data_IF_275228207286
#
_entry.id   IF_275228207286
#
_cell.length_a   1.000
_cell.length_b   1.000
_cell.length_c   1.000
_cell.angle_alpha   90.00
_cell.angle_beta   90.00
_cell.angle_gamma   90.00
#
_symmetry.space_group_name_H-M   'P 1'
#
loop_
_entity.id
_entity.type
_entity.pdbx_description
1 polymer ?
#
# COMPACT_ATOMS: atom_id res chain seq x y z
N UNK A 1 10.03 -29.19 -51.33
CA UNK A 1 10.21 -27.71 -50.57
C UNK A 1 9.39 -27.15 -49.74
N UNK A 2 8.45 -27.71 -49.53
CA UNK A 2 7.27 -27.02 -48.80
C UNK A 2 7.16 -27.49 -47.35
N UNK A 3 7.75 -28.68 -47.03
CA UNK A 3 7.97 -29.08 -45.52
C UNK A 3 8.38 -28.12 -44.66
N UNK A 4 9.54 -27.69 -44.92
CA UNK A 4 10.64 -26.55 -44.13
C UNK A 4 9.87 -25.31 -43.82
N UNK A 5 8.84 -24.66 -44.61
CA UNK A 5 8.56 -23.64 -44.04
C UNK A 5 7.49 -23.38 -43.03
N UNK A 6 6.37 -24.89 -43.09
CA UNK A 6 5.73 -25.25 -41.84
C UNK A 6 6.29 -25.10 -40.23
N UNK A 7 7.55 -25.71 -40.11
CA UNK A 7 8.43 -26.04 -39.11
C UNK A 7 8.73 -24.40 -38.67
N UNK A 8 9.51 -23.36 -39.79
CA UNK A 8 9.48 -22.08 -39.27
C UNK A 8 8.23 -21.33 -38.96
N UNK A 9 7.14 -21.29 -39.39
CA UNK A 9 5.94 -20.79 -38.93
C UNK A 9 5.39 -20.91 -37.57
N UNK A 10 5.40 -22.26 -37.12
CA UNK A 10 5.11 -22.83 -36.20
C UNK A 10 6.26 -22.44 -34.90
N UNK A 11 7.54 -22.62 -35.26
CA UNK A 11 8.77 -21.69 -34.28
C UNK A 11 8.31 -20.28 -34.18
N UNK A 12 8.16 -19.83 -35.26
CA UNK A 12 7.93 -18.45 -34.83
C UNK A 12 6.54 -17.65 -34.26
N UNK A 13 5.16 -18.47 -34.15
CA UNK A 13 4.16 -18.56 -33.79
C UNK A 13 4.57 -19.30 -32.22
N UNK A 14 5.19 -20.16 -32.14
CA UNK A 14 5.83 -20.07 -30.58
C UNK A 14 6.73 -19.20 -29.61
N UNK A 15 7.12 -18.45 -30.44
CA UNK A 15 7.93 -17.25 -30.41
C UNK A 15 7.39 -16.05 -29.74
N UNK A 16 6.29 -15.85 -31.35
CA UNK A 16 5.31 -14.54 -30.84
C UNK A 16 4.90 -15.11 -29.48
N UNK A 17 4.14 -16.36 -29.35
CA UNK A 17 3.07 -16.52 -28.08
C UNK A 17 3.92 -16.54 -26.80
N UNK A 18 5.52 -17.16 -26.93
CA UNK A 18 6.22 -16.68 -25.90
C UNK A 18 6.49 -15.41 -25.52
N UNK A 19 6.52 -14.43 -26.14
CA UNK A 19 6.92 -12.77 -26.14
C UNK A 19 5.67 -12.26 -25.85
N UNK A 20 4.56 -12.64 -26.25
CA UNK A 20 3.59 -11.90 -26.06
C UNK A 20 3.25 -10.70 -26.41
N UNK A 21 3.59 -10.43 -28.24
CA UNK A 21 3.39 -9.16 -28.87
C UNK A 21 2.59 -8.48 -28.30
N UNK A 22 1.61 -8.38 -28.05
CA UNK A 22 0.39 -7.74 -27.56
C UNK A 22 0.85 -6.44 -26.91
N UNK A 23 0.70 -5.24 -26.43
CA UNK A 23 0.95 -4.70 -25.34
C UNK A 23 0.16 -4.81 -24.29
N UNK A 24 0.55 -4.71 -22.72
CA UNK A 24 0.03 -4.67 -21.80
C UNK A 24 -1.51 -4.59 -21.57
N UNK A 25 -1.55 -3.55 -21.74
CA UNK A 25 -2.82 -2.52 -21.75
C UNK A 25 -2.55 -1.92 -20.54
N UNK A 26 -1.58 -2.05 -19.63
CA UNK A 26 -1.02 -0.92 -18.67
C UNK A 26 0.52 -1.32 -18.38
N UNK A 27 0.84 -0.26 -18.02
CA UNK A 27 2.67 0.62 -17.51
C UNK A 27 2.82 0.25 -16.20
N UNK A 28 2.80 -0.91 -15.57
CA UNK A 28 2.79 -1.18 -13.98
C UNK A 28 4.39 -0.44 -13.64
N UNK A 29 4.09 0.77 -13.13
CA UNK A 29 5.63 1.26 -12.15
C UNK A 29 6.04 1.04 -10.76
N UNK A 30 4.71 1.20 -10.16
CA UNK A 30 5.21 0.69 -8.48
C UNK A 30 3.91 -0.75 -8.48
N UNK A 31 4.25 -1.64 -7.04
CA UNK A 31 3.02 -2.06 -6.48
C UNK A 31 3.37 -2.45 -5.10
N UNK A 32 2.44 -2.63 -4.67
CA UNK A 32 1.86 -2.85 -3.28
C UNK A 32 1.01 -4.19 -2.91
N UNK A 33 1.83 -4.97 -1.58
CA UNK A 33 0.88 -5.97 -1.35
C UNK A 33 0.82 -6.09 0.19
N UNK A 34 0.55 -7.10 0.43
CA UNK A 34 0.75 -8.10 1.80
C UNK A 34 1.96 -9.31 1.56
N UNK A 35 2.15 -9.27 3.05
CA UNK A 35 3.28 -10.70 2.69
C UNK A 35 3.42 -11.70 3.46
N UNK A 36 3.24 -12.93 3.28
CA UNK A 36 2.92 -14.03 4.28
C UNK A 36 4.40 -15.21 4.58
N UNK A 37 4.23 -15.64 5.15
CA UNK A 37 5.68 -16.95 5.09
C UNK A 37 5.40 -18.17 5.04
N UNK A 38 5.72 -18.85 3.92
CA UNK A 38 5.61 -20.20 3.28
C UNK A 38 6.98 -21.08 3.88
N UNK A 39 7.93 -20.69 4.36
CA UNK A 39 8.62 -21.47 5.07
C UNK A 39 9.64 -22.11 3.81
N UNK A 40 10.51 -23.38 4.17
CA UNK A 40 11.32 -23.62 3.28
C UNK A 40 11.07 -24.59 2.51
N UNK A 41 10.25 -25.01 2.19
CA UNK A 41 9.93 -25.95 0.62
C UNK A 41 8.54 -24.88 0.38
N UNK A 42 8.76 -24.77 -1.17
CA UNK A 42 7.54 -24.44 -1.60
C UNK A 42 7.19 -25.10 -3.14
N UNK A 43 5.31 -25.48 -3.57
CA UNK A 43 5.53 -26.35 -4.73
C UNK A 43 5.77 -25.21 -5.82
N UNK A 44 6.83 -25.68 -6.80
CA UNK A 44 7.03 -25.36 -8.00
C UNK A 44 6.29 -25.25 -8.59
N UNK A 45 5.15 -26.16 -8.40
CA UNK A 45 4.10 -26.42 -9.83
C UNK A 45 3.11 -24.98 -10.00
N UNK A 46 3.21 -24.33 -8.78
CA UNK A 46 2.08 -22.72 -7.86
C UNK A 46 2.91 -22.24 -9.02
N UNK A 47 3.93 -21.46 -9.54
CA UNK A 47 4.75 -20.50 -9.55
C UNK A 47 5.37 -21.00 -11.19
N UNK A 48 5.26 -19.16 -11.91
CA UNK A 48 5.02 -19.71 -13.56
C UNK A 48 6.49 -19.27 -13.68
N UNK A 49 7.59 -19.01 -12.83
CA UNK A 49 9.01 -19.46 -12.87
C UNK A 49 9.91 -20.24 -11.83
N UNK A 50 10.34 -21.42 -12.33
CA UNK A 50 11.43 -22.02 -11.51
C UNK A 50 12.19 -21.16 -10.57
N UNK A 51 11.95 -21.22 -9.12
CA UNK A 51 12.51 -20.63 -8.20
C UNK A 51 14.10 -21.28 -8.19
N UNK A 52 15.16 -20.84 -7.93
CA UNK A 52 16.08 -21.04 -7.71
C UNK A 52 16.05 -21.38 -6.01
N UNK A 53 17.64 -22.14 -5.59
CA UNK A 53 17.61 -23.00 -4.25
C UNK A 53 17.73 -21.61 -3.35
N UNK A 54 17.15 -21.91 -2.34
CA UNK A 54 17.49 -20.82 -0.82
C UNK A 54 18.84 -20.85 -0.51
N UNK A 55 19.13 -19.67 -0.18
CA UNK A 55 20.34 -19.53 0.47
C UNK A 55 20.34 -20.08 1.90
N UNK A 56 21.41 -20.46 2.56
CA UNK A 56 21.69 -20.94 4.06
C UNK A 56 20.83 -19.64 4.58
N UNK A 57 19.83 -19.81 5.40
CA UNK A 57 19.03 -18.76 6.46
C UNK A 57 18.42 -17.86 5.86
N UNK A 58 17.78 -18.39 4.35
CA UNK A 58 17.04 -17.69 3.83
C UNK A 58 15.21 -19.11 3.89
N UNK A 59 13.88 -18.14 3.93
CA UNK A 59 12.83 -18.95 3.57
C UNK A 59 12.26 -18.20 2.54
N UNK A 60 11.53 -18.95 2.06
CA UNK A 60 10.32 -18.68 1.10
C UNK A 60 9.08 -17.73 1.75
N UNK A 61 8.59 -16.40 1.49
CA UNK A 61 7.92 -15.58 1.16
C UNK A 61 6.36 -15.17 0.45
N UNK A 62 5.10 -15.31 0.64
CA UNK A 62 4.62 -15.01 -1.17
C UNK A 62 3.82 -13.35 -0.46
N UNK A 63 4.07 -13.18 -1.65
CA UNK A 63 3.52 -11.23 -1.41
C UNK A 63 2.29 -11.05 -2.34
N UNK A 64 1.11 -11.36 -1.59
CA UNK A 64 0.11 -10.85 -2.42
C UNK A 64 -0.26 -9.40 -2.83
N UNK A 65 0.04 -8.90 -4.27
CA UNK A 65 -0.08 -7.98 -4.66
C UNK A 65 -1.54 -7.24 -4.88
N UNK A 66 -2.11 -6.18 -3.82
CA UNK A 66 -3.28 -5.76 -3.86
C UNK A 66 -3.46 -4.46 -4.59
N UNK A 67 -2.17 -3.96 -5.04
CA UNK A 67 -2.49 -2.27 -5.69
C UNK A 67 -1.21 -2.45 -6.97
N UNK A 68 -1.54 -2.09 -7.73
CA UNK A 68 -0.50 -1.37 -9.00
C UNK A 68 -0.88 0.21 -9.76
N UNK A 69 0.18 0.71 -9.29
CA UNK A 69 0.46 2.22 -10.00
C UNK A 69 0.54 1.95 -11.79
N UNK A 70 -0.49 2.05 -12.20
CA UNK A 70 -0.61 2.40 -13.62
C UNK A 70 -0.75 3.64 -14.30
N UNK A 71 0.51 4.05 -15.10
CA UNK A 71 0.55 5.35 -15.52
C UNK A 71 0.11 6.58 -15.01
N UNK A 72 0.22 6.88 -13.45
CA UNK A 72 -0.20 7.59 -12.12
C UNK A 72 -1.06 7.34 -11.69
N UNK A 73 -1.63 6.39 -11.76
CA UNK A 73 -3.08 6.14 -11.13
C UNK A 73 -3.17 4.84 -10.31
N UNK A 74 -3.43 4.77 -9.06
CA UNK A 74 -3.35 3.24 -8.80
C UNK A 74 -4.55 2.69 -9.01
N UNK A 75 -4.13 0.82 -9.40
CA UNK A 75 -5.67 0.54 -9.43
C UNK A 75 -6.02 -0.65 -8.78
N UNK A 76 -6.84 -1.48 -8.35
CA UNK A 76 -6.66 -2.11 -6.85
C UNK A 76 -7.03 -3.57 -7.84
N UNK A 77 -6.43 -4.91 -7.05
CA UNK A 77 -6.91 -6.25 -7.60
C UNK A 77 -8.67 -6.54 -7.61
N UNK A 78 -8.98 -7.50 -8.71
CA UNK A 78 -8.25 -8.11 -9.42
C UNK A 78 -7.60 -7.48 -10.45
N UNK A 79 -6.74 -8.00 -11.75
CA UNK A 79 -5.90 -7.56 -12.40
C UNK A 79 -6.26 -8.35 -14.08
N UNK A 80 -7.42 -7.89 -14.48
CA UNK A 80 -7.68 -8.67 -15.70
C UNK A 80 -6.88 -8.45 -16.56
N UNK A 81 -5.89 -7.52 -16.37
CA UNK A 81 -4.86 -7.27 -17.54
C UNK A 81 -3.61 -7.92 -18.01
N UNK A 82 -3.72 -8.88 -16.77
CA UNK A 82 -2.45 -9.76 -16.80
C UNK A 82 -2.97 -11.06 -16.85
N UNK A 83 -3.94 -11.45 -17.09
CA UNK A 83 -4.61 -13.22 -16.66
C UNK A 83 -4.22 -13.42 -18.53
N UNK A 84 -3.60 -14.96 -18.61
CA UNK A 84 -3.37 -15.37 -19.67
C UNK A 84 -2.71 -14.81 -20.61
N UNK A 85 -1.75 -14.01 -19.72
CA UNK A 85 0.06 -13.09 -20.37
C UNK A 85 1.30 -14.19 -20.19
N UNK A 86 2.20 -14.15 -20.97
CA UNK A 86 3.56 -14.94 -20.71
C UNK A 86 4.12 -14.59 -19.18
N UNK A 87 4.20 -15.02 -18.41
CA UNK A 87 4.66 -15.09 -17.10
C UNK A 87 6.48 -14.56 -17.10
N UNK A 88 7.13 -14.61 -18.20
CA UNK A 88 8.16 -14.08 -18.87
C UNK A 88 8.35 -12.62 -18.92
N UNK A 89 7.09 -12.30 -19.87
CA UNK A 89 6.38 -11.14 -20.24
C UNK A 89 6.31 -10.18 -19.23
N UNK A 90 5.40 -10.78 -18.02
CA UNK A 90 4.75 -9.86 -17.03
C UNK A 90 5.75 -9.81 -15.84
N UNK A 91 6.87 -10.22 -15.47
CA UNK A 91 8.37 -10.33 -14.92
C UNK A 91 8.75 -9.34 -15.54
N UNK A 92 9.10 -8.58 -16.77
CA UNK A 92 9.95 -8.00 -17.12
C UNK A 92 8.79 -6.33 -17.23
N UNK A 93 7.28 -6.66 -17.52
CA UNK A 93 6.57 -5.46 -17.68
C UNK A 93 6.90 -4.96 -15.99
N UNK A 94 6.52 -5.62 -14.95
CA UNK A 94 6.64 -5.45 -13.67
C UNK A 94 8.21 -4.61 -12.91
N UNK A 95 8.88 -4.88 -14.21
CA UNK A 95 10.38 -4.15 -13.82
C UNK A 95 10.68 -5.38 -13.11
N UNK A 96 10.67 -6.83 -12.62
CA UNK A 96 11.20 -7.27 -11.74
C UNK A 96 12.96 -8.06 -12.32
N UNK A 97 12.76 -7.95 -13.63
CA UNK A 97 14.36 -8.48 -14.37
C UNK A 97 15.22 -7.14 -14.06
N UNK A 98 15.13 -6.04 -13.81
CA UNK A 98 15.63 -5.12 -13.40
C UNK A 98 15.89 -4.74 -12.05
N UNK A 99 15.11 -5.24 -11.17
CA UNK A 99 14.97 -4.56 -10.09
C UNK A 99 13.75 -5.98 -9.18
N UNK A 100 14.49 -6.92 -8.87
CA UNK A 100 13.82 -8.12 -8.12
C UNK A 100 13.50 -7.51 -6.65
N UNK A 101 14.43 -6.22 -5.98
CA UNK A 101 14.01 -6.23 -4.69
C UNK A 101 12.49 -5.86 -4.04
N UNK A 102 12.27 -6.29 -3.42
CA UNK A 102 10.77 -5.85 -2.81
C UNK A 102 11.17 -5.40 -0.89
N UNK A 103 11.21 -4.31 -1.09
CA UNK A 103 10.85 -3.40 0.89
C UNK A 103 9.63 -3.61 1.43
N UNK A 104 9.99 -3.98 2.12
CA UNK A 104 8.78 -4.38 3.52
C UNK A 104 8.85 -3.56 4.54
N UNK A 105 7.93 -2.75 4.61
CA UNK A 105 7.93 -1.88 5.41
C UNK A 105 7.21 -2.99 7.47
N UNK A 106 7.65 -2.69 8.15
CA UNK A 106 7.06 -3.04 9.47
C UNK A 106 7.19 -1.86 9.92
N UNK A 107 5.83 -1.22 10.52
CA UNK A 107 5.59 -0.35 11.41
C UNK A 107 5.86 -1.27 13.05
N UNK A 108 6.74 -0.54 13.71
CA UNK A 108 6.74 -0.74 15.44
C UNK A 108 5.33 -0.40 15.86
N UNK A 109 5.29 -0.45 17.21
CA UNK A 109 4.07 -0.11 17.95
C UNK A 109 4.28 1.58 18.09
N UNK A 110 5.01 2.14 17.95
CA UNK A 110 4.89 3.54 17.49
C UNK A 110 4.58 4.62 16.34
N UNK A 111 4.38 3.18 15.67
CA UNK A 111 4.41 3.67 13.89
C UNK A 111 5.84 3.99 13.50
N UNK A 112 6.42 3.95 14.12
CA UNK A 112 7.86 4.08 13.29
C UNK A 112 8.25 2.43 12.21
N UNK A 113 8.70 2.92 10.86
CA UNK A 113 8.86 1.87 9.77
C UNK A 113 9.88 1.40 9.91
N UNK A 114 10.49 0.16 10.31
CA UNK A 114 11.55 -0.45 10.33
C UNK A 114 11.59 -1.19 8.52
N UNK A 115 12.54 -1.19 8.18
CA UNK A 115 12.72 -1.32 6.19
C UNK A 115 13.39 -2.78 6.03
N UNK A 116 13.13 -3.39 5.96
CA UNK A 116 13.64 -5.27 5.27
C UNK A 116 13.22 -5.38 3.86
N UNK A 117 14.18 -6.37 3.22
CA UNK A 117 13.96 -6.54 1.92
C UNK A 117 13.76 -7.90 1.57
N UNK A 118 13.12 -8.05 0.53
CA UNK A 118 12.50 -9.94 0.48
C UNK A 118 13.33 -9.17 -1.35
N UNK A 119 13.71 -10.86 -1.63
CA UNK A 119 14.06 -10.97 -3.63
C UNK A 119 13.20 -11.56 -4.22
N UNK A 120 11.91 -11.03 -5.00
CA UNK A 120 11.47 -11.52 -6.36
C UNK A 120 12.16 -12.94 -6.80
N UNK A 121 11.29 -14.40 -6.97
CA UNK A 121 12.23 -14.77 -7.36
C UNK A 121 11.51 -15.67 -8.64
N UNK A 122 9.62 -15.17 -8.49
CA UNK A 122 8.59 -16.28 -9.55
C UNK A 122 7.33 -14.97 -9.16
N UNK A 123 6.33 -15.57 -10.75
CA UNK A 123 5.05 -15.01 -9.99
C UNK A 123 3.98 -15.90 -10.32
N UNK A 124 2.68 -15.48 -9.98
CA UNK A 124 1.83 -16.07 -10.33
C UNK A 124 0.51 -15.34 -10.41
N UNK A 125 -0.41 -15.62 -11.63
CA UNK A 125 -1.74 -15.31 -11.63
C UNK A 125 -2.38 -16.04 -11.99
N UNK A 126 -4.01 -15.78 -10.95
CA UNK A 126 -4.91 -16.35 -10.76
C UNK A 126 -5.68 -16.01 -12.00
N UNK A 127 -6.79 -17.02 -12.26
CA UNK A 127 -8.03 -17.06 -13.31
C UNK A 127 -8.64 -15.46 -13.30
N UNK A 128 -8.91 -14.85 -12.50
CA UNK A 128 -9.31 -13.56 -11.85
C UNK A 128 -8.56 -12.54 -12.27
N UNK A 129 -6.65 -12.76 -12.48
CA UNK A 129 -6.61 -11.31 -12.07
C UNK A 129 -5.62 -11.13 -11.17
N UNK A 130 -5.29 -12.17 -10.09
CA UNK A 130 -4.68 -11.94 -8.88
C UNK A 130 -3.33 -12.05 -8.95
N UNK A 131 -2.32 -11.35 -8.63
CA UNK A 131 -0.86 -11.57 -8.75
C UNK A 131 -0.20 -11.55 -7.45
N UNK A 132 0.41 -12.97 -7.71
CA UNK A 132 1.08 -13.32 -6.23
C UNK A 132 3.01 -12.91 -6.63
N UNK A 133 3.73 -12.62 -5.92
CA UNK A 133 5.53 -13.10 -5.84
C UNK A 133 5.83 -14.05 -5.19
N UNK A 134 6.31 -14.94 -5.51
CA UNK A 134 7.22 -15.71 -4.46
C UNK A 134 8.51 -15.10 -4.60
N UNK A 135 9.05 -14.80 -3.05
CA UNK A 135 10.22 -13.89 -2.80
C UNK A 135 10.88 -14.75 -1.69
N UNK A 136 12.15 -14.45 -1.81
CA UNK A 136 13.00 -14.93 -0.75
C UNK A 136 13.42 -13.91 0.41
N UNK A 137 13.81 -14.11 1.36
CA UNK A 137 14.44 -13.41 2.48
C UNK A 137 14.78 -13.87 4.05
N UNK A 138 15.68 -13.06 4.80
CA UNK A 138 15.82 -13.99 6.03
C UNK A 138 14.83 -14.52 6.96
N UNK A 139 14.78 -15.68 7.58
CA UNK A 139 14.44 -16.16 8.33
C UNK A 139 14.16 -15.91 9.65
N UNK A 140 15.22 -14.95 10.03
CA UNK A 140 14.45 -13.97 11.48
C UNK A 140 12.89 -13.05 10.96
N UNK A 141 13.23 -12.49 10.16
CA UNK A 141 12.09 -11.97 9.39
C UNK A 141 10.69 -12.34 9.79
N UNK A 142 10.41 -14.16 9.56
CA UNK A 142 9.22 -15.09 9.52
C UNK A 142 8.47 -14.90 10.87
N UNK A 143 9.87 -14.47 12.29
CA UNK A 143 9.53 -14.28 13.27
C UNK A 143 8.79 -13.48 13.61
N UNK A 144 9.28 -11.87 13.61
CA UNK A 144 8.59 -10.90 13.28
C UNK A 144 7.25 -10.63 12.76
N UNK A 145 6.92 -11.02 11.31
CA UNK A 145 5.66 -10.91 10.90
C UNK A 145 4.98 -11.92 11.41
N UNK A 146 5.22 -12.89 12.37
CA UNK A 146 4.25 -13.63 12.88
C UNK A 146 3.55 -13.51 13.91
N UNK A 147 4.89 -12.62 15.24
CA UNK A 147 4.46 -11.75 16.04
C UNK A 147 4.02 -10.51 15.74
N UNK A 148 3.79 -9.98 14.66
CA UNK A 148 2.95 -8.48 14.59
C UNK A 148 1.31 -8.84 14.73
N UNK A 149 0.70 -8.00 15.21
CA UNK A 149 -0.59 -7.77 14.82
C UNK A 149 -0.45 -6.76 13.76
N UNK A 150 0.24 -6.05 13.41
CA UNK A 150 0.00 -4.78 12.42
C UNK A 150 1.01 -5.86 10.93
N UNK A 151 -0.33 -6.11 9.96
CA UNK A 151 -0.02 -6.36 8.08
C UNK A 151 1.19 -5.52 7.72
N UNK A 152 2.32 -6.34 7.02
CA UNK A 152 3.64 -5.58 6.57
C UNK A 152 3.25 -4.82 5.30
N UNK A 153 3.78 -3.72 5.17
CA UNK A 153 3.31 -3.61 3.78
C UNK A 153 4.19 -3.78 2.87
N UNK A 154 4.30 -4.41 1.76
CA UNK A 154 5.13 -4.62 0.95
C UNK A 154 5.35 -3.71 -0.47
N UNK A 155 6.26 -2.90 -1.02
CA UNK A 155 6.15 -2.28 -1.98
C UNK A 155 7.22 -2.72 -3.52
N UNK A 156 7.14 -2.32 -4.21
CA UNK A 156 8.36 -3.08 -5.42
C UNK A 156 7.94 -2.48 -6.72
N UNK A 157 8.89 -2.82 -7.38
CA UNK A 157 8.83 -2.00 -9.01
C UNK A 157 9.91 -1.28 -9.48
N UNK A 158 9.83 -0.43 -10.03
CA UNK A 158 10.95 0.64 -10.68
C UNK A 158 11.52 1.34 -9.58
N UNK A 159 11.02 1.95 -8.93
CA UNK A 159 11.57 2.79 -7.67
C UNK A 159 10.83 2.80 -6.36
N UNK A 160 11.48 4.09 -5.58
CA UNK A 160 11.65 3.66 -4.40
C UNK A 160 9.81 4.25 -3.96
N UNK A 161 9.08 3.75 -2.83
CA UNK A 161 7.76 4.42 -2.58
C UNK A 161 7.78 5.41 -1.97
N UNK A 162 7.48 6.42 -2.23
CA UNK A 162 7.51 8.04 -1.12
C UNK A 162 5.84 8.24 -1.29
N UNK A 163 6.12 8.44 0.02
CA UNK A 163 4.47 8.94 0.10
C UNK A 163 4.15 10.62 0.03
N UNK A 164 3.04 10.46 -1.03
CA UNK A 164 2.59 12.35 -0.74
C UNK A 164 2.68 12.58 0.47
N UNK A 165 3.10 14.13 0.46
CA UNK A 165 2.86 15.06 1.83
C UNK A 165 2.23 16.27 1.24
N UNK A 166 1.55 16.84 2.34
CA UNK A 166 1.11 18.17 2.09
C UNK A 166 1.99 19.27 2.46
N UNK A 167 1.24 20.43 2.65
CA UNK A 167 2.04 21.58 3.38
C UNK A 167 1.74 21.81 4.51
N UNK A 168 2.67 21.68 6.00
CA UNK A 168 2.84 21.81 6.96
C UNK A 168 1.58 23.13 7.26
N UNK A 169 0.81 23.12 8.04
CA UNK A 169 0.12 23.96 9.20
C UNK A 169 -0.95 23.78 10.27
N UNK A 170 -1.40 25.03 10.70
CA UNK A 170 -1.92 24.83 12.62
C UNK A 170 -3.28 25.46 12.15
N UNK A 171 -4.55 24.96 13.27
CA UNK A 171 -5.14 25.52 13.48
C UNK A 171 -5.45 26.76 13.68
N UNK A 172 -4.76 27.45 14.21
CA UNK A 172 -4.30 29.38 14.30
C UNK A 172 -4.55 29.89 13.28
N UNK A 173 -3.98 29.21 11.96
CA UNK A 173 -3.54 30.08 10.41
C UNK A 173 -5.60 29.50 9.95
N UNK A 174 -6.56 28.77 10.51
CA UNK A 174 -7.90 28.65 10.34
C UNK A 174 -8.35 29.39 10.64
N UNK A 175 -9.79 29.71 9.94
CA UNK A 175 -11.20 30.86 10.43
C UNK A 175 -11.49 29.88 12.11
N UNK A 176 -12.17 31.38 12.71
CA UNK A 176 -12.51 30.44 14.17
C UNK A 176 -13.77 29.43 13.91
N UNK A 177 -14.68 29.82 12.90
CA UNK A 177 -15.86 28.73 13.19
C UNK A 177 -15.58 27.31 12.79
N UNK A 178 -14.49 27.62 11.53
CA UNK A 178 -13.70 26.35 11.34
C UNK A 178 -13.01 25.47 12.02
N UNK A 179 -12.56 25.98 12.75
CA UNK A 179 -11.30 25.77 14.05
C UNK A 179 -12.18 25.12 15.00
N UNK A 180 -13.48 25.46 15.33
CA UNK A 180 -14.56 25.19 16.83
C UNK A 180 -15.18 24.09 16.18
N UNK A 181 -15.34 23.98 14.53
CA UNK A 181 -15.88 22.63 13.90
C UNK A 181 -15.06 21.08 14.63
N UNK A 182 -13.27 21.30 13.87
CA UNK A 182 -12.98 20.41 13.91
C UNK A 182 -12.33 20.24 15.21
N UNK A 183 -12.77 20.84 16.35
CA UNK A 183 -12.06 20.92 17.63
C UNK A 183 -13.15 19.56 17.99
N UNK A 184 -14.11 20.05 17.49
CA UNK A 184 -15.59 19.53 18.41
C UNK A 184 -15.79 18.12 17.82
N UNK A 185 -15.35 17.64 16.46
CA UNK A 185 -15.08 16.71 15.65
C UNK A 185 -14.43 15.84 16.31
N UNK A 186 -12.80 16.11 16.71
CA UNK A 186 -11.72 15.53 17.24
C UNK A 186 -12.41 14.86 18.33
N UNK A 187 -12.74 16.14 19.29
CA UNK A 187 -13.20 15.88 20.57
C UNK A 187 -14.10 14.75 21.01
N UNK A 188 -15.21 14.73 20.28
CA UNK A 188 -16.15 13.81 20.28
C UNK A 188 -15.77 12.25 19.74
N UNK A 189 -14.46 12.01 18.52
CA UNK A 189 -14.06 10.86 17.61
C UNK A 189 -13.32 9.93 18.82
N UNK A 190 -12.27 11.17 20.18
CA UNK A 190 -11.78 10.64 21.08
C UNK A 190 -12.55 10.02 22.28
N UNK A 191 -13.58 10.74 22.99
CA UNK A 191 -14.54 10.41 23.73
C UNK A 191 -15.23 9.08 23.20
N UNK A 192 -15.06 8.73 21.91
CA UNK A 192 -16.05 7.62 21.62
C UNK A 192 -15.10 6.08 21.21
N UNK A 193 -13.68 6.55 22.22
CA UNK A 193 -12.71 5.69 22.45
C UNK A 193 -12.68 5.48 24.10
N UNK A 194 -12.77 6.40 24.53
CA UNK A 194 -13.17 6.86 26.04
C UNK A 194 -13.25 8.04 26.71
N UNK A 195 -13.19 8.12 27.86
CA UNK A 195 -12.64 9.65 28.63
C UNK A 195 -11.57 10.10 28.13
N UNK A 196 -12.25 11.76 27.62
CA UNK A 196 -10.80 12.23 27.14
C UNK A 196 -10.44 12.94 28.67
N UNK A 197 -9.30 13.19 29.40
CA UNK A 197 -8.82 13.97 30.54
C UNK A 197 -9.11 15.28 30.73
N UNK A 198 -9.08 16.14 29.49
CA UNK A 198 -8.85 17.35 29.21
C UNK A 198 -10.56 17.73 29.02
N UNK A 199 -10.93 18.74 29.38
CA UNK A 199 -11.81 19.04 29.15
C UNK A 199 -11.63 20.04 27.79
N UNK A 200 -12.67 20.00 27.11
CA UNK A 200 -12.70 20.58 25.85
C UNK A 200 -12.00 22.06 25.57
N UNK A 201 -12.25 22.99 25.89
CA UNK A 201 -11.25 24.05 25.74
C UNK A 201 -9.73 24.14 26.15
N UNK A 202 -9.64 23.35 27.20
CA UNK A 202 -8.31 23.00 27.72
C UNK A 202 -7.59 21.92 26.20
N UNK A 203 -8.36 21.13 25.77
CA UNK A 203 -8.33 20.18 24.53
C UNK A 203 -7.81 21.36 23.26
N UNK A 204 -8.99 21.91 22.97
CA UNK A 204 -8.54 23.12 21.68
C UNK A 204 -7.22 23.82 22.21
N UNK A 205 -6.89 24.34 22.83
CA UNK A 205 -5.60 24.71 23.30
C UNK A 205 -4.32 23.87 22.62
N UNK A 206 -4.69 22.91 23.32
CA UNK A 206 -3.42 21.34 23.64
C UNK A 206 -3.07 21.36 21.22
N UNK A 207 -4.71 21.03 20.89
CA UNK A 207 -5.09 20.89 19.75
C UNK A 207 -4.28 22.30 18.48
N UNK A 208 -3.99 23.09 18.87
CA UNK A 208 -3.69 24.09 18.56
C UNK A 208 -1.90 24.39 18.15
N UNK A 209 -1.55 23.58 18.83
CA UNK A 209 -0.16 22.84 19.20
C UNK A 209 0.43 21.87 18.23
N UNK A 210 -0.52 20.80 17.47
CA UNK A 210 -0.57 20.17 16.57
C UNK A 210 -0.25 20.77 14.91
N UNK A 211 0.69 19.56 14.74
CA UNK A 211 0.35 19.84 12.98
C UNK A 211 -0.09 19.58 12.12
N UNK A 212 -0.61 19.76 11.25
CA UNK A 212 -1.53 19.88 10.40
C UNK A 212 -1.34 19.64 9.14
N UNK A 213 -1.50 18.92 7.93
CA UNK A 213 -1.20 18.86 6.70
C UNK A 213 -2.24 19.43 5.74
N UNK A 214 -1.79 20.52 4.98
CA UNK A 214 -2.42 21.26 3.96
C UNK A 214 -2.25 20.27 2.34
N UNK A 215 -3.58 19.59 2.06
CA UNK A 215 -3.10 18.71 0.76
C UNK A 215 -4.64 18.83 0.28
N UNK A 216 -5.02 19.29 -0.92
CA UNK A 216 -5.83 18.11 -1.84
C UNK A 216 -5.93 16.69 -1.35
N UNK A 217 -6.80 16.24 -1.25
CA UNK A 217 -7.05 15.00 -0.96
C UNK A 217 -8.01 14.39 -1.80
N UNK A 218 -9.09 14.99 -1.72
CA UNK A 218 -10.56 14.84 -2.54
C UNK A 218 -10.16 15.04 -4.05
N UNK A 219 -9.34 15.81 -4.70
CA UNK A 219 -9.00 15.88 -5.69
C UNK A 219 -9.72 16.75 -6.48
N UNK A 220 -10.29 17.83 -5.71
CA UNK A 220 -11.00 18.70 -6.08
C UNK A 220 -10.84 19.78 -6.56
N UNK A 221 -9.21 20.61 -6.32
CA UNK A 221 -8.59 21.39 -6.62
C UNK A 221 -8.80 22.65 -5.46
N UNK A 222 -8.93 22.37 -4.12
CA UNK A 222 -8.76 22.97 -2.45
C UNK A 222 -8.31 21.81 -1.26
N UNK A 223 -7.66 22.67 -0.66
CA UNK A 223 -7.32 22.02 0.39
C UNK A 223 -7.74 21.46 1.33
N UNK A 224 -7.71 19.91 1.59
CA UNK A 224 -7.80 19.52 2.78
C UNK A 224 -6.90 19.50 3.94
N UNK A 225 -7.62 18.87 5.26
CA UNK A 225 -6.65 18.98 6.17
C UNK A 225 -6.62 17.62 7.15
N UNK A 226 -5.57 17.35 6.52
CA UNK A 226 -4.84 15.72 7.40
C UNK A 226 -4.14 16.43 8.24
N UNK A 227 -4.69 15.24 9.87
CA UNK A 227 -3.87 15.15 10.97
C UNK A 227 -3.53 13.84 11.52
N UNK A 228 -2.38 13.79 11.41
CA UNK A 228 -1.68 12.77 11.99
C UNK A 228 -1.39 12.85 13.40
N UNK A 229 -1.90 11.82 14.44
CA UNK A 229 -1.74 11.83 15.53
C UNK A 229 -1.11 10.51 16.05
N UNK A 230 -0.10 11.00 16.98
CA UNK A 230 1.13 10.05 17.31
C UNK A 230 0.54 9.64 18.45
N UNK A 231 1.02 8.51 19.04
CA UNK A 231 0.43 7.96 20.44
C UNK A 231 1.58 9.01 21.87
N UNK A 232 2.01 10.02 20.95
CA UNK A 232 2.84 10.85 22.09
C UNK A 232 1.52 12.10 22.39
N UNK A 233 0.82 12.08 21.33
CA UNK A 233 -0.90 13.17 21.42
C UNK A 233 -1.09 12.76 22.14
N UNK A 234 -2.22 11.48 21.54
CA UNK A 234 -2.79 10.31 22.55
C UNK A 234 -2.80 9.31 22.78
N UNK A 235 -2.73 8.29 23.69
CA UNK A 235 -2.54 7.30 23.60
C UNK A 235 -4.12 6.49 23.95
N UNK A 236 -4.46 5.96 22.95
CA UNK A 236 -5.89 5.07 23.35
C UNK A 236 -5.62 3.32 23.23
N UNK A 237 -4.44 3.32 23.92
CA UNK A 237 -3.67 1.46 24.10
C UNK A 237 -3.11 1.02 22.71
N UNK A 238 -3.39 -0.26 22.67
CA UNK A 238 -3.50 -1.13 21.48
C UNK A 238 -4.02 -0.83 20.38
N UNK A 239 -3.78 0.24 20.06
CA UNK A 239 -4.30 0.99 18.63
C UNK A 239 -3.24 0.91 17.73
N UNK A 240 -3.31 1.47 16.03
CA UNK A 240 -2.07 1.20 15.51
C UNK A 240 -1.99 3.08 15.19
N UNK A 241 -0.64 3.53 15.55
CA UNK A 241 -0.17 4.44 14.94
C UNK A 241 0.46 5.20 13.66
N UNK A 242 0.29 6.18 13.14
CA UNK A 242 -0.51 7.13 13.38
C UNK A 242 -1.75 6.96 13.36
N UNK A 243 -2.51 7.29 13.80
CA UNK A 243 -4.12 7.38 13.59
C UNK A 243 -4.35 9.01 13.05
N UNK A 244 -5.41 8.61 12.16
CA UNK A 244 -5.56 10.07 10.73
C UNK A 244 -6.85 10.29 10.83
N UNK A 245 -7.24 11.22 11.27
CA UNK A 245 -8.42 12.10 10.45
C UNK A 245 -8.42 13.31 9.61
N UNK A 246 -9.05 13.23 8.83
CA UNK A 246 -8.96 14.05 7.22
C UNK A 246 -10.07 14.88 7.41
N UNK A 247 -9.93 16.26 7.08
CA UNK A 247 -11.14 17.42 7.12
C UNK A 247 -11.17 17.99 5.72
N UNK A 248 -12.42 18.34 5.48
CA UNK A 248 -12.58 19.60 4.41
C UNK A 248 -12.41 20.64 4.54
N UNK A 249 -11.83 21.76 3.28
CA UNK A 249 -11.79 23.33 3.58
C UNK A 249 -12.78 23.69 4.96
N UNK A 250 -13.93 23.78 4.55
CA UNK A 250 -15.17 24.16 6.28
C UNK A 250 -14.83 23.32 7.18
N UNK A 251 -14.02 22.54 7.70
CA UNK A 251 -13.76 21.21 8.66
C UNK A 251 -14.66 20.44 9.57
N UNK A 252 -15.87 20.08 7.84
CA UNK A 252 -16.23 18.64 7.54
C UNK A 252 -15.25 17.46 7.18
N UNK A 253 -15.83 16.69 8.63
CA UNK A 253 -15.57 15.19 8.58
C UNK A 253 -15.19 14.47 7.44
N UNK A 254 -14.10 13.98 6.52
CA UNK A 254 -14.06 13.09 5.71
C UNK A 254 -13.97 12.24 5.61
N UNK A 255 -12.52 11.90 6.38
CA UNK A 255 -12.15 10.37 6.67
C UNK A 255 -11.70 10.52 8.76
N UNK A 256 -11.84 9.44 9.33
CA UNK A 256 -11.29 9.18 10.50
C UNK A 256 -11.09 7.62 10.33
N UNK A 257 -9.78 6.89 10.81
CA UNK A 257 -9.51 5.81 11.37
C UNK A 257 -9.50 5.99 12.79
N UNK A 258 -9.58 6.80 13.81
CA UNK A 258 -10.01 6.59 15.20
C UNK A 258 -11.05 6.64 15.13
N UNK A 259 -12.16 6.44 14.72
CA UNK A 259 -13.73 5.92 14.98
C UNK A 259 -13.49 4.21 16.00
N UNK A 260 -14.39 4.52 16.87
CA UNK A 260 -13.77 2.62 17.52
C UNK A 260 -14.24 1.86 16.40
N UNK A 261 -15.08 1.74 15.26
CA UNK A 261 -15.85 1.33 14.32
C UNK A 261 -15.30 1.39 12.74
N UNK A 262 -13.87 1.87 13.06
CA UNK A 262 -13.34 2.61 11.62
C UNK A 262 -13.12 1.04 11.22
N UNK A 263 -13.84 0.89 9.78
CA UNK A 263 -13.64 -0.33 8.92
C UNK A 263 -12.30 -0.12 8.28
N UNK A 264 -11.87 0.89 7.66
CA UNK A 264 -10.43 0.73 6.78
C UNK A 264 -9.63 1.77 7.84
N UNK A 265 -8.20 1.62 8.08
CA UNK A 265 -6.78 2.32 8.26
C UNK A 265 -6.36 3.00 7.68
N UNK A 266 -5.88 4.25 8.12
CA UNK A 266 -4.97 4.81 7.29
C UNK A 266 -3.68 4.08 6.83
N UNK A 267 -3.20 4.35 5.69
CA UNK A 267 -1.61 3.74 5.81
C UNK A 267 -0.68 4.38 4.97
N UNK A 268 -1.35 5.78 3.84
CA UNK A 268 -0.32 6.58 3.22
C UNK A 268 -1.23 7.55 2.33
N UNK A 269 -0.56 9.21 1.74
CA UNK A 269 -1.31 9.53 0.75
C UNK A 269 -0.15 8.85 -0.49
N UNK A 270 -1.39 8.23 -1.17
CA UNK A 270 -0.36 7.61 -2.61
C UNK A 270 0.09 8.77 -3.58
N UNK A 271 1.39 8.72 -3.82
CA UNK A 271 1.91 9.96 -5.12
C UNK A 271 0.93 9.66 -6.29
N UNK A 272 0.45 10.22 -7.08
CA UNK A 272 -0.24 10.59 -8.09
C UNK A 272 -0.50 11.73 -9.14
N UNK A 273 -0.58 11.40 -9.92
CA UNK A 273 -0.02 13.32 -11.13
C UNK A 273 -1.61 13.33 -11.71
N UNK A 274 -2.74 12.42 -11.36
CA UNK A 274 -4.40 12.92 -11.60
C UNK A 274 -5.50 12.74 -10.74
N UNK A 275 -5.13 11.73 -9.65
CA UNK A 275 -6.25 11.50 -8.63
C UNK A 275 -5.58 11.70 -7.33
N UNK A 276 -6.43 12.77 -6.56
CA UNK A 276 -5.61 11.85 -5.22
C UNK A 276 -6.41 10.86 -4.47
N UNK A 277 -5.42 9.62 -4.49
CA UNK A 277 -5.98 8.21 -3.83
C UNK A 277 -5.05 8.08 -2.28
N UNK A 278 -5.79 7.71 -1.45
CA UNK A 278 -4.64 7.08 -0.38
C UNK A 278 -4.82 5.56 -0.63
N UNK A 279 -3.91 4.80 0.08
CA UNK A 279 -3.93 3.57 0.51
C UNK A 279 -4.56 3.08 2.26
N UNK A 280 -5.74 2.39 1.95
CA UNK A 280 -6.49 2.16 3.36
C UNK A 280 -6.09 0.58 3.39
N UNK A 281 -5.88 0.47 4.80
CA UNK A 281 -5.89 -1.03 4.90
C UNK A 281 -7.53 -2.18 5.47
N UNK A 282 -7.83 -2.75 4.70
CA UNK A 282 -9.33 -3.09 5.07
C UNK A 282 -9.04 -5.00 5.49
N UNK A 283 -9.50 -5.73 6.87
CA UNK A 283 -8.95 -7.28 6.67
C UNK A 283 -8.03 -7.82 6.85
N UNK A 284 -6.47 -6.98 6.43
CA UNK A 284 -5.44 -7.42 6.04
C UNK A 284 -5.18 -7.37 4.69
N UNK A 285 -5.88 -6.88 3.71
CA UNK A 285 -5.66 -6.15 2.64
C UNK A 285 -5.67 -4.75 2.44
N UNK A 286 -4.93 -4.21 1.30
CA UNK A 286 -4.15 -3.12 0.98
C UNK A 286 -5.76 -2.67 -0.04
N UNK A 287 -6.17 -1.25 0.30
CA UNK A 287 -6.83 -0.99 -1.31
C UNK A 287 -6.62 0.37 -1.23
N UNK A 288 -6.68 1.18 -2.87
CA UNK A 288 -6.29 2.55 -3.05
C UNK A 288 -7.92 2.90 -3.06
N UNK A 289 -7.98 3.95 -2.31
CA UNK A 289 -9.65 4.67 -2.87
C UNK A 289 -9.41 5.88 -2.71
N UNK A 290 -10.03 6.76 -3.68
CA UNK A 290 -10.56 7.90 -3.78
C UNK A 290 -11.42 8.79 -2.80
N UNK A 291 -11.06 9.58 -1.59
CA UNK A 291 -12.10 10.55 -0.68
C UNK A 291 -12.62 11.24 -1.83
N UNK A 292 -14.29 11.08 -1.76
CA UNK A 292 -15.18 12.17 -2.57
C UNK A 292 -16.27 12.77 -1.57
#
# INVERSE_FOLDING_TARGET
MAANSKGRYQNAIALLQKFDVSPLGMQPDQMIGSVTVLGKDVSSAAWALPPPPLQVGEVWYEVNISVIQDRGSWLNKPFPRLVGRSPVFLWQALGLERNASLSLSLPDTNGQNNTVYLTAHSLSVGSNGELRLLASGSEELSTVLNQSSIPALVTGGSGTFINATGTDTTLSNIDTEIEERIVRVIYGELEGLGSVSLEKEDFKQQLRSWSFQSVDITGNGQSDLLLELSRRQIDVGDRHYPMVIVFDRNGGLIFSDIATNARRRWIALLPSKKTNQILTEINGQFEAISLR
#
